data_IF_847150960339
#
_entry.id   IF_847150960339
#
_cell.length_a   1.000
_cell.length_b   1.000
_cell.length_c   1.000
_cell.angle_alpha   90.00
_cell.angle_beta   90.00
_cell.angle_gamma   90.00
#
_symmetry.space_group_name_H-M   'P 1'
#
loop_
_entity.id
_entity.type
_entity.pdbx_description
1 polymer ?
#
# COMPACT_ATOMS: atom_id res chain seq x y z
N UNK A 1 35.49 9.76 -9.71
CA UNK A 1 34.77 10.15 -8.63
C UNK A 1 33.36 9.43 -8.93
N UNK A 2 32.60 8.87 -8.09
CA UNK A 2 31.62 8.15 -7.97
C UNK A 2 30.32 9.05 -8.35
N UNK A 3 29.83 9.45 -9.62
CA UNK A 3 28.37 9.97 -9.93
C UNK A 3 27.38 9.91 -8.61
N UNK A 4 27.17 10.96 -8.11
CA UNK A 4 26.27 10.97 -7.25
C UNK A 4 24.85 11.86 -7.71
N UNK A 5 25.00 11.59 -8.69
CA UNK A 5 23.82 11.78 -9.73
C UNK A 5 22.61 10.63 -9.71
N UNK A 6 23.02 9.45 -9.35
CA UNK A 6 22.42 8.58 -9.32
C UNK A 6 20.70 8.23 -7.93
N UNK A 7 21.41 9.02 -7.10
CA UNK A 7 20.57 9.02 -6.18
C UNK A 7 19.77 9.81 -6.05
N UNK A 8 20.36 11.23 -6.61
CA UNK A 8 19.36 12.54 -6.39
C UNK A 8 17.97 12.07 -6.75
N UNK A 9 17.95 11.51 -8.34
CA UNK A 9 16.57 11.02 -9.15
C UNK A 9 15.50 10.39 -8.73
N UNK A 10 16.00 9.56 -7.52
CA UNK A 10 15.00 8.66 -6.56
C UNK A 10 14.25 9.01 -5.53
N UNK A 11 14.73 10.11 -5.21
CA UNK A 11 13.60 10.92 -4.24
C UNK A 11 12.51 11.49 -4.47
N UNK A 12 12.57 12.17 -5.42
CA UNK A 12 11.26 12.96 -5.88
C UNK A 12 10.26 12.01 -6.26
N UNK A 13 10.67 10.81 -6.79
CA UNK A 13 9.47 9.86 -7.28
C UNK A 13 8.53 9.10 -6.37
N UNK A 14 8.86 9.29 -5.41
CA UNK A 14 8.26 8.35 -4.19
C UNK A 14 7.58 9.39 -3.00
N UNK A 15 6.86 10.21 -2.88
CA UNK A 15 7.13 11.40 -2.33
C UNK A 15 5.49 11.11 -2.18
N UNK A 16 4.72 11.03 -3.07
CA UNK A 16 3.08 10.10 -3.11
C UNK A 16 3.25 9.07 -2.84
N UNK A 17 3.78 8.14 -2.82
CA UNK A 17 3.64 6.94 -2.02
C UNK A 17 3.93 6.75 -0.42
N UNK A 18 5.02 7.95 -0.21
CA UNK A 18 5.28 7.88 1.18
C UNK A 18 3.84 8.94 2.21
N UNK A 19 3.14 9.74 1.18
CA UNK A 19 2.21 10.96 1.00
C UNK A 19 1.02 9.91 1.72
N UNK A 20 0.75 9.03 0.96
CA UNK A 20 -0.38 7.95 1.38
C UNK A 20 -0.47 6.79 2.54
N UNK A 21 0.99 6.29 2.69
CA UNK A 21 1.49 5.70 3.52
C UNK A 21 1.27 6.43 5.20
N UNK A 22 1.56 7.52 5.26
CA UNK A 22 1.23 8.61 6.26
C UNK A 22 -0.17 8.70 6.13
N UNK A 23 -0.72 9.31 5.59
CA UNK A 23 -2.21 9.34 5.96
C UNK A 23 -3.09 7.89 6.22
N UNK A 24 -2.71 6.82 5.72
CA UNK A 24 -2.85 5.76 6.65
C UNK A 24 -2.36 5.34 7.82
N UNK A 25 -1.26 5.65 8.08
CA UNK A 25 -0.63 5.59 9.63
C UNK A 25 -1.76 7.03 10.43
N UNK A 26 -1.80 8.35 10.22
CA UNK A 26 -2.10 9.61 10.70
C UNK A 26 -4.03 8.82 11.12
N UNK A 27 -4.80 8.44 9.60
CA UNK A 27 -5.86 8.06 10.11
C UNK A 27 -5.75 6.67 10.79
N UNK A 28 -5.07 5.70 10.76
CA UNK A 28 -5.53 5.25 11.50
C UNK A 28 -5.03 5.32 13.16
N UNK A 29 -3.50 6.02 13.40
CA UNK A 29 -3.81 6.45 14.90
C UNK A 29 -5.38 7.55 15.31
N UNK A 30 -5.52 8.05 14.47
CA UNK A 30 -6.82 8.93 14.66
C UNK A 30 -8.13 7.84 15.03
N UNK A 31 -7.97 6.30 14.58
CA UNK A 31 -9.45 5.49 14.97
C UNK A 31 -8.68 5.00 16.00
N UNK A 32 -7.55 4.79 16.71
CA UNK A 32 -7.10 4.20 17.69
C UNK A 32 -7.03 5.09 19.36
N UNK A 33 -7.03 6.40 18.84
CA UNK A 33 -7.34 7.33 19.96
C UNK A 33 -8.43 7.27 20.71
N UNK A 34 -8.01 7.14 21.75
CA UNK A 34 -9.37 6.83 23.24
C UNK A 34 -10.64 7.87 23.02
N UNK A 35 -10.41 9.46 22.66
CA UNK A 35 -10.79 10.57 22.72
C UNK A 35 -11.81 10.75 21.60
N UNK A 36 -11.64 10.04 20.60
CA UNK A 36 -12.61 10.15 19.25
C UNK A 36 -13.64 8.76 19.25
N UNK A 37 -14.81 9.32 18.35
CA UNK A 37 -15.75 7.84 18.62
C UNK A 37 -15.99 7.86 17.02
N UNK A 38 -14.92 7.67 16.26
CA UNK A 38 -15.36 8.05 14.77
C UNK A 38 -16.70 6.72 14.09
N UNK A 39 -16.82 5.48 14.83
CA UNK A 39 -17.32 4.68 14.63
C UNK A 39 -18.91 4.97 15.18
N UNK A 40 -19.36 5.91 16.25
CA UNK A 40 -20.56 6.48 16.51
C UNK A 40 -21.22 6.87 15.58
N UNK A 41 -20.78 7.40 13.95
CA UNK A 41 -21.35 7.99 12.71
C UNK A 41 -22.06 7.28 12.14
N UNK A 42 -23.65 6.67 11.56
CA UNK A 42 -24.32 5.59 11.00
C UNK A 42 -23.57 5.11 9.73
N UNK A 43 -22.61 6.28 8.97
CA UNK A 43 -22.19 5.82 7.98
C UNK A 43 -21.09 4.96 8.33
N UNK A 44 -20.36 4.51 9.43
CA UNK A 44 -19.37 3.42 9.46
C UNK A 44 -20.09 2.19 9.87
N UNK A 45 -21.12 1.97 10.52
CA UNK A 45 -22.00 1.14 11.14
C UNK A 45 -21.43 -0.30 10.16
N UNK A 46 -21.56 -0.19 8.69
CA UNK A 46 -21.22 -1.35 7.88
C UNK A 46 -19.47 -1.95 8.70
N UNK A 47 -18.57 -0.89 8.75
CA UNK A 47 -17.32 -1.41 9.31
C UNK A 47 -17.16 -1.76 10.55
N UNK A 48 -17.88 -1.16 11.32
CA UNK A 48 -18.20 -1.75 12.93
C UNK A 48 -19.13 -2.81 13.05
N UNK A 49 -19.80 -3.28 12.21
CA UNK A 49 -20.06 -4.99 12.19
C UNK A 49 -19.31 -5.69 11.51
N UNK A 50 -17.68 -5.44 11.35
CA UNK A 50 -17.45 -6.39 10.76
C UNK A 50 -15.53 -6.08 11.86
N UNK A 51 -15.58 -5.37 12.23
CA UNK A 51 -14.38 -4.95 13.70
C UNK A 51 -14.59 -3.86 14.12
N UNK A 52 -14.59 -3.86 15.47
CA UNK A 52 -14.25 -2.54 16.33
C UNK A 52 -12.93 -1.82 15.78
N UNK A 53 -13.04 -0.48 15.98
CA UNK A 53 -12.75 0.76 15.13
C UNK A 53 -11.46 0.80 15.89
N UNK A 54 -10.79 0.41 16.98
CA UNK A 54 -9.51 -0.14 17.02
C UNK A 54 -8.70 -1.14 16.32
N UNK A 55 -9.86 -1.89 16.04
CA UNK A 55 -8.94 -2.90 15.01
C UNK A 55 -8.66 -2.57 14.00
N UNK A 56 -9.78 -1.72 13.24
CA UNK A 56 -9.54 -1.26 11.86
C UNK A 56 -8.52 -0.13 11.89
N UNK A 57 -8.07 1.10 12.85
CA UNK A 57 -7.30 1.68 13.24
C UNK A 57 -5.80 1.19 13.16
N UNK A 58 -5.67 -0.13 13.72
CA UNK A 58 -4.43 -1.16 13.90
C UNK A 58 -4.01 -1.62 13.24
N UNK A 59 -4.94 -1.96 11.64
CA UNK A 59 -5.22 -2.15 10.47
C UNK A 59 -4.59 -1.74 9.46
N UNK A 60 -5.26 -0.36 9.78
CA UNK A 60 -4.36 0.93 8.77
C UNK A 60 -3.12 1.41 9.32
N UNK A 61 -2.31 1.72 10.58
CA UNK A 61 -1.43 1.95 10.49
C UNK A 61 -0.36 0.72 10.68
N UNK A 62 -0.69 -0.58 10.59
CA UNK A 62 -0.03 -1.99 10.44
C UNK A 62 0.38 -1.49 8.52
N UNK A 63 -0.54 -1.51 7.25
CA UNK A 63 -0.77 -1.35 6.40
C UNK A 63 0.57 -0.06 5.47
N UNK A 64 0.09 0.62 7.18
CA UNK A 64 0.82 2.19 6.49
C UNK A 64 2.52 2.28 7.01
N UNK A 65 3.06 1.70 8.34
CA UNK A 65 4.38 1.06 8.10
C UNK A 65 4.53 0.03 7.17
N UNK A 66 4.13 -0.79 6.88
CA UNK A 66 4.57 -2.06 5.88
C UNK A 66 5.31 -1.40 4.70
N UNK A 67 4.16 -0.34 4.16
CA UNK A 67 4.49 0.20 2.97
C UNK A 67 5.74 1.07 2.98
N UNK A 68 5.48 2.12 4.06
CA UNK A 68 7.06 3.11 4.76
C UNK A 68 8.31 1.71 4.80
N UNK A 69 8.32 0.91 5.00
CA UNK A 69 9.16 -0.08 5.18
C UNK A 69 9.92 -0.64 3.87
N UNK A 70 8.93 -1.02 2.72
CA UNK A 70 8.71 -1.50 1.55
C UNK A 70 9.51 -0.47 1.00
N UNK A 71 9.24 0.85 0.97
CA UNK A 71 9.57 2.15 0.49
C UNK A 71 11.39 2.21 0.80
N UNK A 72 11.41 1.98 2.44
CA UNK A 72 12.76 2.00 2.46
C UNK A 72 13.82 1.00 1.50
N UNK A 73 13.24 -0.47 2.02
CA UNK A 73 14.13 -1.61 1.54
C UNK A 73 14.23 -1.59 0.12
N UNK A 74 13.39 -0.94 -0.29
CA UNK A 74 13.24 -0.60 -2.40
C UNK A 74 14.09 0.06 -2.63
N UNK A 75 15.02 0.90 -1.62
CA UNK A 75 16.05 2.32 -1.81
C UNK A 75 17.21 1.85 -1.80
N UNK A 76 17.54 0.64 -1.00
CA UNK A 76 18.85 0.24 0.12
C UNK A 76 19.24 -0.95 -0.37
N UNK A 77 18.47 -2.36 -0.32
CA UNK A 77 19.09 -3.49 -0.47
C UNK A 77 18.46 -4.36 -1.39
N UNK A 78 17.38 -4.98 -1.27
CA UNK A 78 16.22 -5.85 -2.17
C UNK A 78 15.14 -5.23 -2.86
N UNK A 79 14.92 -5.28 -3.83
CA UNK A 79 13.63 -4.87 -4.90
C UNK A 79 12.40 -5.98 -4.42
N UNK A 80 11.70 -5.05 -3.16
CA UNK A 80 9.90 -5.31 -2.90
C UNK A 80 8.86 -4.41 -3.86
N UNK A 81 9.31 -5.31 -5.22
CA UNK A 81 7.82 -4.00 -5.68
C UNK A 81 6.17 -4.52 -5.71
N UNK A 82 6.47 -6.27 -5.51
CA UNK A 82 5.24 -6.27 -5.41
C UNK A 82 4.45 -5.56 -3.93
N UNK A 83 5.31 -5.74 -2.79
CA UNK A 83 4.79 -5.17 -1.91
C UNK A 83 4.15 -3.91 -1.70
N UNK A 84 4.98 -3.06 -2.64
CA UNK A 84 4.31 -1.92 -2.87
C UNK A 84 3.61 -1.70 -3.52
N UNK A 85 3.20 -2.93 -4.61
CA UNK A 85 2.10 -2.54 -5.40
C UNK A 85 0.61 -3.19 -4.11
N UNK A 86 0.86 -4.21 -3.44
CA UNK A 86 -0.12 -4.51 -2.46
C UNK A 86 -0.75 -3.38 -1.32
N UNK A 87 0.26 -2.80 -1.14
CA UNK A 87 0.03 -1.53 -0.33
C UNK A 87 -0.55 -0.74 -0.53
N UNK A 88 -0.29 0.05 -2.42
CA UNK A 88 -1.27 1.15 -3.00
C UNK A 88 -2.71 0.35 -3.03
N UNK A 89 -2.60 -1.10 -3.67
CA UNK A 89 -4.03 -1.34 -3.68
C UNK A 89 -4.80 -1.19 -3.02
N UNK A 90 -4.18 -1.95 -2.16
CA UNK A 90 -5.38 -1.82 -0.56
C UNK A 90 -5.84 0.03 0.01
N UNK A 91 -4.86 0.61 -0.51
CA UNK A 91 -4.98 2.08 -0.29
C UNK A 91 -6.44 2.38 -1.25
N UNK A 92 -6.44 1.72 -2.57
CA UNK A 92 -7.69 1.85 -3.51
C UNK A 92 -8.81 1.48 -3.15
N UNK A 93 -8.82 0.01 -2.38
CA UNK A 93 -9.55 -0.58 -1.77
C UNK A 93 -10.29 0.32 -0.69
N UNK A 94 -9.70 0.92 0.04
CA UNK A 94 -9.49 1.61 1.05
C UNK A 94 -10.90 2.77 1.15
N UNK A 95 -10.11 3.79 -0.05
CA UNK A 95 -10.66 4.76 -0.48
C UNK A 95 -12.64 4.24 -0.71
N UNK A 96 -12.03 3.42 -1.51
CA UNK A 96 -13.66 3.10 -2.24
C UNK A 96 -14.54 2.80 -1.46
N UNK A 97 -14.24 1.50 -0.27
CA UNK A 97 -14.77 1.55 0.77
C UNK A 97 -15.77 2.46 1.60
N UNK A 98 -14.55 3.73 1.79
CA UNK A 98 -15.25 5.25 2.63
C UNK A 98 -16.12 5.63 1.61
N UNK A 99 -15.60 5.69 0.20
CA UNK A 99 -16.81 6.13 -1.16
C UNK A 99 -18.03 5.73 -0.40
N UNK A 100 -17.96 4.27 -0.67
CA UNK A 100 -19.51 3.88 -0.40
C UNK A 100 -19.88 3.69 0.87
N UNK A 101 -19.70 3.88 1.85
CA UNK A 101 -20.31 3.99 3.17
C UNK A 101 -21.12 5.26 2.96
N UNK A 102 -20.50 6.56 2.41
CA UNK A 102 -21.30 7.97 2.49
C UNK A 102 -22.46 7.37 1.13
N UNK A 103 -22.61 6.87 0.13
CA UNK A 103 -23.22 6.48 -0.55
C UNK A 103 -24.52 5.76 0.22
N UNK A 104 -24.37 4.84 1.13
CA UNK A 104 -24.92 3.98 1.93
C UNK A 104 -25.62 4.62 2.98
N UNK A 105 -25.10 6.03 3.31
CA UNK A 105 -25.57 6.67 4.50
C UNK A 105 -25.40 8.24 4.29
N UNK A 106 -26.08 8.78 3.03
CA UNK A 106 -26.42 9.80 2.26
C UNK A 106 -26.66 11.22 3.57
N UNK A 107 -25.38 12.12 4.22
CA UNK A 107 -25.60 13.11 4.82
C UNK A 107 -25.69 14.37 4.44
N UNK A 108 -26.59 15.34 4.56
CA UNK A 108 -26.83 16.68 4.06
C UNK A 108 -25.66 17.68 4.07
N UNK A 109 -24.41 17.51 5.25
CA UNK A 109 -23.05 17.82 5.75
C UNK A 109 -22.08 16.79 4.95
N UNK A 110 -21.77 16.46 4.42
CA UNK A 110 -20.56 15.62 4.27
C UNK A 110 -19.55 15.94 4.53
N UNK A 111 -18.46 15.19 4.98
CA UNK A 111 -17.17 15.73 5.29
C UNK A 111 -16.30 16.03 4.52
N UNK A 112 -15.55 17.02 4.52
CA UNK A 112 -14.90 17.07 2.77
C UNK A 112 -14.05 16.34 2.01
N UNK A 113 -13.34 15.33 3.40
CA UNK A 113 -12.62 14.24 2.47
C UNK A 113 -13.38 13.38 1.33
N UNK A 114 -14.91 13.62 1.51
CA UNK A 114 -15.44 12.74 0.31
C UNK A 114 -15.35 13.05 -0.95
N UNK A 115 -14.58 14.53 -1.48
CA UNK A 115 -14.80 15.58 -2.44
C UNK A 115 -13.00 15.05 -2.73
N UNK A 116 -12.05 14.37 -1.93
CA UNK A 116 -10.84 14.16 -1.88
C UNK A 116 -10.16 12.66 -2.44
N UNK A 117 -11.24 11.72 -1.57
CA UNK A 117 -11.15 10.39 -2.09
C UNK A 117 -11.03 9.67 -3.38
N UNK A 118 -12.11 10.22 -4.34
CA UNK A 118 -11.20 10.04 -6.15
C UNK A 118 -10.16 10.45 -6.41
N UNK A 119 -9.90 11.74 -5.70
CA UNK A 119 -8.36 12.07 -5.80
C UNK A 119 -6.91 11.16 -5.38
N UNK A 120 -7.49 10.87 -4.32
CA UNK A 120 -6.41 9.54 -3.34
C UNK A 120 -6.67 8.60 -4.58
N UNK A 121 -7.74 8.08 -4.86
CA UNK A 121 -7.56 6.39 -5.86
C UNK A 121 -6.78 6.45 -6.91
N UNK A 122 -6.91 7.65 -7.85
CA UNK A 122 -6.19 8.10 -9.12
C UNK A 122 -4.60 7.90 -8.58
N UNK A 123 -3.95 8.35 -7.15
CA UNK A 123 -2.88 8.57 -7.11
C UNK A 123 -2.37 7.29 -6.47
N UNK A 124 -3.09 6.48 -5.89
CA UNK A 124 -2.95 4.98 -5.57
C UNK A 124 -2.76 4.11 -6.89
N UNK A 125 -3.40 4.31 -7.83
CA UNK A 125 -3.64 3.95 -9.17
C UNK A 125 -2.47 3.94 -9.51
N UNK A 126 -1.86 5.38 -9.83
CA UNK A 126 -0.39 5.87 -10.12
C UNK A 126 0.65 4.82 -9.54
N UNK A 127 0.49 4.62 -8.20
CA UNK A 127 1.61 4.12 -7.55
C UNK A 127 1.04 2.76 -7.85
N UNK A 128 0.36 1.53 -7.95
CA UNK A 128 0.10 1.06 -8.49
C UNK A 128 1.19 0.38 -9.54
N UNK A 129 0.30 1.35 -10.88
CA UNK A 129 0.90 1.02 -12.16
C UNK A 129 2.26 1.01 -12.18
N UNK A 130 2.85 2.14 -11.17
CA UNK A 130 4.51 2.22 -10.94
C UNK A 130 5.03 1.25 -10.59
N UNK A 131 4.53 0.58 -9.28
CA UNK A 131 5.08 -0.49 -8.74
C UNK A 131 5.03 -1.58 -9.47
N UNK A 132 4.22 -2.08 -10.04
CA UNK A 132 4.15 -2.93 -11.19
C UNK A 132 5.21 -2.73 -12.05
N UNK A 133 4.94 -1.92 -13.14
CA UNK A 133 6.51 -1.44 -13.74
C UNK A 133 7.71 -1.64 -12.97
N UNK A 134 7.83 -0.94 -12.12
CA UNK A 134 9.22 -2.10 -11.28
C UNK A 134 9.42 -2.95 -10.96
N UNK A 135 8.13 -4.16 -10.92
CA UNK A 135 8.00 -5.83 -10.66
C UNK A 135 8.82 -6.36 -12.12
N UNK A 136 7.93 -5.69 -13.26
CA UNK A 136 8.17 -6.48 -14.30
C UNK A 136 9.66 -5.96 -14.93
N UNK A 137 10.86 -4.78 -14.57
CA UNK A 137 12.29 -4.23 -14.73
C UNK A 137 13.09 -5.55 -13.41
N UNK A 138 11.97 -5.82 -12.58
CA UNK A 138 13.02 -6.48 -11.81
C UNK A 138 12.85 -7.85 -12.23
N UNK A 139 12.22 -8.45 -12.85
CA UNK A 139 12.22 -10.11 -13.10
C UNK A 139 11.42 -10.34 -11.99
N UNK A 140 10.21 -9.88 -11.09
CA UNK A 140 9.69 -10.60 -10.04
C UNK A 140 9.09 -11.72 -10.20
N UNK A 141 8.65 -11.74 -11.63
CA UNK A 141 7.85 -13.05 -12.14
C UNK A 141 8.49 -14.05 -12.78
N UNK A 142 9.90 -13.90 -12.41
CA UNK A 142 10.80 -15.25 -13.53
C UNK A 142 11.13 -16.20 -12.29
N UNK A 143 10.50 -17.53 -13.37
CA UNK A 143 10.68 -18.90 -11.83
C UNK A 143 12.44 -18.99 -11.78
N UNK A 144 12.57 -18.92 -10.49
CA UNK A 144 13.56 -19.71 -9.87
C UNK A 144 14.67 -20.57 -10.68
N UNK A 145 15.54 -20.29 -11.45
CA UNK A 145 16.54 -21.26 -12.07
C UNK A 145 16.84 -21.89 -10.81
N UNK A 146 16.66 -23.27 -10.94
CA UNK A 146 17.18 -24.52 -10.49
C UNK A 146 18.56 -24.04 -10.38
N UNK A 147 19.57 -23.98 -9.30
CA UNK A 147 21.21 -24.09 -9.31
C UNK A 147 21.30 -25.44 -10.19
N UNK A 148 22.70 -24.92 -10.94
CA UNK A 148 23.24 -25.75 -11.90
C UNK A 148 23.51 -27.36 -10.89
N UNK A 149 23.65 -27.40 -10.12
CA UNK A 149 23.74 -28.64 -9.28
C UNK A 149 22.68 -29.46 -9.27
N UNK A 150 21.35 -29.52 -9.70
CA UNK A 150 20.23 -30.01 -9.77
C UNK A 150 19.57 -30.10 -11.23
N UNK A 151 20.62 -29.79 -12.23
CA UNK A 151 20.49 -29.69 -13.58
C UNK A 151 21.17 -31.10 -14.30
N UNK A 152 22.58 -31.46 -13.31
CA UNK A 152 23.42 -32.49 -13.34
C UNK A 152 23.23 -33.69 -12.68
N UNK A 153 22.35 -33.52 -12.01
CA UNK A 153 21.75 -35.29 -11.47
C UNK A 153 20.93 -35.44 -12.09
N UNK A 154 20.20 -35.29 -13.10
CA UNK A 154 18.99 -35.41 -13.95
C UNK A 154 19.94 -36.27 -15.55
N UNK A 155 21.29 -35.25 -15.45
CA UNK A 155 21.79 -35.78 -16.94
C UNK A 155 22.43 -37.12 -16.40
N UNK A 156 23.36 -37.79 -15.49
CA UNK A 156 23.94 -38.50 -14.48
C UNK A 156 23.03 -39.98 -14.78
N UNK A 157 21.76 -39.98 -14.75
CA UNK A 157 20.83 -41.46 -14.33
C UNK A 157 20.19 -42.12 -15.48
N UNK A 158 20.90 -42.04 -16.62
CA UNK A 158 20.73 -42.53 -18.05
C UNK A 158 21.75 -43.55 -18.82
N UNK A 159 22.86 -43.17 -17.71
CA UNK A 159 23.85 -44.32 -18.12
C UNK A 159 23.77 -45.94 -17.26
#
# INVERSE_FOLDING_TARGET
MPNSTRASAAYPDRLVEYLFASMMIGWGLWLIAPWWQTFGNPTYAALAALATERQWGIFSVCVGVVRVGALVVNGHWCRTPLLRFMCSWFGVVWWLVLIWLFFQNPSPNPPAGFVFYPIFIVFELVSCARSMADAFRANAFRPLRLPRLLQLSRAGSHE
#
